data_IF_467413258306
#
_entry.id   IF_467413258306
#
_cell.length_a   1.000
_cell.length_b   1.000
_cell.length_c   1.000
_cell.angle_alpha   90.00
_cell.angle_beta   90.00
_cell.angle_gamma   90.00
#
_symmetry.space_group_name_H-M   'P 1'
#
loop_
_entity.id
_entity.type
_entity.pdbx_description
1 polymer ?
#
# COMPACT_ATOMS: atom_id res chain seq x y z
N UNK A 1 -5.82 8.00 -20.74
CA UNK A 1 -6.00 8.63 -19.60
C UNK A 1 -5.26 8.45 -18.46
N UNK A 2 -4.85 8.79 -17.18
CA UNK A 2 -3.94 8.96 -16.24
C UNK A 2 -4.53 7.92 -15.26
N UNK A 3 -4.59 7.13 -14.57
CA UNK A 3 -5.30 6.65 -13.09
C UNK A 3 -3.86 6.46 -12.27
N UNK A 4 -4.37 6.78 -11.29
CA UNK A 4 -2.92 7.33 -10.10
C UNK A 4 -3.40 5.97 -8.93
N UNK A 5 -2.82 4.99 -8.07
CA UNK A 5 -3.14 4.42 -6.56
C UNK A 5 -1.58 5.17 -5.91
N UNK A 6 -2.74 6.38 -4.91
CA UNK A 6 -1.38 6.67 -4.00
C UNK A 6 -1.52 5.16 -2.98
N UNK A 7 -0.47 5.06 -2.56
CA UNK A 7 0.00 3.48 -2.08
C UNK A 7 0.94 3.73 -0.90
N UNK A 8 0.07 3.59 0.30
CA UNK A 8 0.60 4.10 1.72
C UNK A 8 0.45 2.88 2.39
N UNK A 9 1.85 2.57 3.69
CA UNK A 9 1.39 1.88 4.52
C UNK A 9 0.77 2.56 5.85
N UNK A 10 0.00 1.64 6.46
CA UNK A 10 -0.49 2.23 7.99
C UNK A 10 0.62 3.09 8.54
N UNK A 11 -0.24 3.88 9.59
CA UNK A 11 0.45 4.93 10.67
C UNK A 11 0.73 3.80 11.91
N UNK A 12 1.29 4.36 12.76
CA UNK A 12 1.83 3.60 13.93
C UNK A 12 1.39 3.00 14.50
N UNK A 13 1.52 1.55 14.89
CA UNK A 13 0.60 0.51 15.52
C UNK A 13 1.30 -0.56 16.57
N UNK A 14 0.43 -0.52 17.29
CA UNK A 14 0.76 -1.77 18.32
C UNK A 14 -0.48 -2.85 18.32
N UNK A 15 0.05 -3.72 18.14
CA UNK A 15 -0.61 -5.45 17.32
C UNK A 15 -1.49 -4.83 16.22
N UNK A 16 -2.86 -4.51 15.61
CA UNK A 16 -3.57 -4.58 15.27
C UNK A 16 -4.28 -3.18 15.10
N UNK A 17 -4.00 -2.13 15.77
CA UNK A 17 -4.43 -0.95 16.62
C UNK A 17 -3.56 -0.08 16.26
N UNK A 18 -4.12 1.10 15.69
CA UNK A 18 -2.67 2.19 16.00
C UNK A 18 -2.77 2.76 17.05
N UNK A 19 -1.59 3.12 17.25
CA UNK A 19 -1.17 4.13 18.84
C UNK A 19 -1.70 5.33 18.68
N UNK A 20 -1.72 5.73 20.10
CA UNK A 20 -1.57 7.28 19.66
C UNK A 20 -1.01 8.53 19.35
N UNK A 21 0.48 7.89 18.99
CA UNK A 21 1.35 8.63 18.04
C UNK A 21 1.17 8.10 16.52
N UNK A 22 0.29 6.85 16.23
CA UNK A 22 0.07 6.49 15.21
C UNK A 22 -1.55 7.47 14.18
N UNK A 23 -2.28 7.96 15.44
CA UNK A 23 -3.32 8.17 15.23
C UNK A 23 -3.03 9.30 14.93
N UNK A 24 -2.00 10.61 15.49
CA UNK A 24 -1.61 12.05 15.74
C UNK A 24 -0.85 11.87 14.12
N UNK A 25 0.19 11.01 13.88
CA UNK A 25 0.83 11.05 12.57
C UNK A 25 -0.48 10.46 11.31
N UNK A 26 -1.00 9.91 11.14
CA UNK A 26 -1.87 9.95 10.57
C UNK A 26 -3.42 11.14 10.47
N UNK A 27 -3.11 11.84 11.34
CA UNK A 27 -4.38 13.21 11.06
C UNK A 27 -3.14 14.43 10.39
N UNK A 28 -1.78 14.26 11.15
CA UNK A 28 -0.96 15.28 10.54
C UNK A 28 -0.78 14.85 8.63
N UNK A 29 -0.29 13.38 8.38
CA UNK A 29 -0.38 13.11 6.95
C UNK A 29 -1.48 13.87 6.43
N UNK A 30 -2.79 12.93 6.81
CA UNK A 30 -3.99 13.70 6.41
C UNK A 30 -4.05 15.21 5.78
N UNK A 31 -3.71 16.29 6.51
CA UNK A 31 -3.82 17.35 6.20
C UNK A 31 -3.25 17.83 4.90
N UNK A 32 -1.74 16.79 4.02
CA UNK A 32 -0.90 17.14 3.27
C UNK A 32 -1.32 16.11 2.11
N UNK A 33 -2.60 15.44 2.18
CA UNK A 33 -2.89 14.53 1.04
C UNK A 33 -3.57 15.33 -0.12
N UNK A 34 -3.67 15.15 -1.31
CA UNK A 34 -4.03 15.33 -2.29
C UNK A 34 -5.29 15.10 -3.02
N UNK A 35 -6.23 15.48 -2.54
CA UNK A 35 -7.70 15.34 -2.86
C UNK A 35 -7.97 16.05 -4.32
N UNK A 36 -9.09 15.12 -4.53
CA UNK A 36 -9.55 14.16 -4.29
C UNK A 36 -9.53 13.02 -4.73
N UNK A 37 -10.02 11.55 -4.46
CA UNK A 37 -10.03 10.17 -4.57
C UNK A 37 -11.48 9.81 -4.43
N UNK A 38 -10.89 9.00 -5.96
CA UNK A 38 -12.46 7.85 -6.51
C UNK A 38 -12.80 7.42 -5.45
N UNK A 39 -11.88 6.50 -4.65
CA UNK A 39 -11.47 5.20 -4.22
C UNK A 39 -10.71 5.10 -2.95
N UNK A 40 -11.26 4.58 -1.56
CA UNK A 40 -10.50 4.30 -0.43
C UNK A 40 -10.20 2.93 -0.14
N UNK A 41 -9.27 2.74 -0.40
CA UNK A 41 -9.33 0.76 -0.50
C UNK A 41 -8.18 0.10 0.67
N UNK A 42 -8.56 -0.27 1.64
CA UNK A 42 -7.64 -1.21 2.47
C UNK A 42 -7.40 -2.57 2.34
N UNK A 43 -6.35 -3.28 3.13
CA UNK A 43 -6.28 -4.74 3.18
C UNK A 43 -7.47 -5.21 4.36
N UNK A 44 -8.43 -4.32 5.04
CA UNK A 44 -9.23 -5.30 6.24
C UNK A 44 -8.39 -5.48 7.20
N UNK A 45 -7.28 -4.89 7.02
CA UNK A 45 -6.54 -5.35 9.02
C UNK A 45 -6.77 -3.87 9.37
N UNK A 46 -7.28 -4.32 11.01
CA UNK A 46 -8.16 -2.71 12.00
C UNK A 46 -6.98 -1.98 11.38
N UNK A 47 -5.83 -2.07 11.56
CA UNK A 47 -4.60 -0.37 11.84
C UNK A 47 -5.02 0.11 10.55
N UNK A 48 -5.05 -0.64 9.24
CA UNK A 48 -4.74 0.03 7.72
C UNK A 48 -6.31 0.78 7.55
N UNK A 49 -7.74 0.27 8.20
CA UNK A 49 -9.01 0.78 8.15
C UNK A 49 -8.72 1.63 8.86
N UNK A 50 -8.26 1.90 10.52
CA UNK A 50 -8.29 3.15 10.91
C UNK A 50 -7.57 4.31 10.14
N UNK A 51 -5.94 4.02 9.93
CA UNK A 51 -5.59 5.13 9.02
C UNK A 51 -6.19 5.54 8.02
N UNK A 52 -6.58 4.13 7.22
CA UNK A 52 -7.85 4.85 5.86
C UNK A 52 -9.28 5.66 6.16
N UNK A 53 -9.27 5.39 7.59
CA UNK A 53 -10.93 6.17 7.89
C UNK A 53 -9.96 7.45 7.97
N UNK A 54 -8.88 7.74 9.14
CA UNK A 54 -8.91 9.06 9.24
C UNK A 54 -7.89 9.75 8.05
N UNK A 55 -7.46 9.43 7.34
CA UNK A 55 -7.40 10.08 5.68
C UNK A 55 -8.80 10.27 5.21
N UNK A 56 -9.06 9.41 4.95
CA UNK A 56 -10.91 9.74 4.33
C UNK A 56 -11.15 11.23 4.59
N UNK A 57 -11.27 11.25 5.69
CA UNK A 57 -12.39 12.29 6.99
C UNK A 57 -11.14 13.30 6.70
N UNK A 58 -10.22 13.31 6.48
CA UNK A 58 -8.94 14.90 5.88
C UNK A 58 -9.18 15.21 4.92
N UNK A 59 -9.80 13.98 3.68
CA UNK A 59 -9.70 14.79 2.54
C UNK A 59 -11.08 14.71 2.05
N UNK A 60 -11.80 15.07 3.02
CA UNK A 60 -13.43 15.23 2.36
C UNK A 60 -13.70 14.21 1.96
N UNK A 61 -13.46 12.79 2.11
CA UNK A 61 -13.80 11.65 0.95
C UNK A 61 -15.38 11.48 1.22
N UNK A 62 -16.13 11.26 -0.17
CA UNK A 62 -17.52 10.66 0.03
C UNK A 62 -17.50 9.16 -0.21
N UNK A 63 -16.74 8.92 -1.25
CA UNK A 63 -16.74 7.43 -1.41
C UNK A 63 -16.59 6.38 -0.04
N UNK A 64 -17.06 5.17 -0.08
CA UNK A 64 -17.28 4.64 0.94
C UNK A 64 -16.28 3.65 0.86
N UNK A 65 -15.08 3.13 2.21
CA UNK A 65 -14.11 2.85 2.46
C UNK A 65 -14.11 1.28 1.55
N UNK A 66 -13.47 0.84 1.25
CA UNK A 66 -13.52 -0.61 0.68
C UNK A 66 -12.19 -1.64 1.27
N UNK A 67 -12.58 -2.56 0.91
CA UNK A 67 -11.72 -4.09 1.35
C UNK A 67 -11.34 -4.56 0.35
N UNK A 68 -9.55 -4.63 0.37
CA UNK A 68 -9.07 -5.83 -1.01
C UNK A 68 -8.62 -6.44 0.19
N UNK A 69 -8.94 -8.23 -0.20
CA UNK A 69 -8.14 -9.11 0.88
C UNK A 69 -7.43 -9.09 0.27
N UNK A 70 -7.03 -9.53 -1.03
CA UNK A 70 -5.73 -9.41 -2.47
C UNK A 70 -4.42 -9.07 -1.68
N UNK A 71 -4.70 -8.07 -1.53
CA UNK A 71 -3.88 -7.09 -1.05
C UNK A 71 -2.82 -7.25 0.73
N UNK A 72 -3.52 -8.57 1.04
CA UNK A 72 -3.01 -9.28 2.31
C UNK A 72 -2.38 -10.16 1.64
N UNK A 73 -1.33 -10.28 2.16
CA UNK A 73 -0.51 -11.84 2.44
C UNK A 73 -1.15 -12.83 2.93
N UNK A 74 -1.13 -14.04 2.31
CA UNK A 74 -1.56 -15.04 3.11
C UNK A 74 -0.62 -16.00 3.88
N UNK A 75 0.97 -15.31 3.40
CA UNK A 75 2.24 -15.98 4.04
C UNK A 75 2.81 -14.87 4.97
N UNK A 76 1.62 -14.10 5.95
CA UNK A 76 2.54 -13.54 7.29
C UNK A 76 3.31 -13.97 8.02
N UNK A 77 3.65 -15.39 8.24
CA UNK A 77 4.68 -16.31 8.99
C UNK A 77 6.27 -15.58 8.10
N UNK A 78 5.98 -16.06 7.21
CA UNK A 78 7.29 -16.40 6.26
C UNK A 78 7.59 -15.12 5.26
N UNK A 79 6.86 -13.77 5.67
CA UNK A 79 7.59 -12.63 5.21
C UNK A 79 8.32 -12.51 6.73
N UNK A 80 7.87 -12.54 7.70
CA UNK A 80 8.36 -12.17 9.25
C UNK A 80 9.86 -12.98 9.35
N UNK A 81 9.64 -14.42 8.69
CA UNK A 81 11.19 -15.53 8.90
C UNK A 81 12.33 -14.88 7.33
N UNK A 82 11.32 -14.32 6.41
CA UNK A 82 12.87 -13.79 5.16
C UNK A 82 13.07 -12.03 6.25
N UNK A 83 12.32 -11.30 6.39
CA UNK A 83 12.79 -10.23 7.34
C UNK A 83 13.79 -10.58 8.22
N UNK A 84 13.66 -11.34 8.99
CA UNK A 84 14.31 -12.09 10.08
C UNK A 84 15.86 -12.48 9.52
N UNK A 85 15.62 -12.96 8.56
CA UNK A 85 16.88 -14.02 7.94
C UNK A 85 17.83 -12.77 7.01
N UNK A 86 16.48 -11.78 6.09
CA UNK A 86 17.55 -10.42 5.45
C UNK A 86 18.00 -9.84 6.68
N UNK A 87 17.83 -9.32 7.55
CA UNK A 87 18.13 -8.25 8.16
C UNK A 87 17.34 -6.79 8.25
N UNK A 88 16.79 -6.85 7.46
CA UNK A 88 15.86 -5.37 7.16
C UNK A 88 14.69 -5.61 6.24
N UNK A 89 14.06 -4.59 6.29
CA UNK A 89 12.82 -4.41 5.68
C UNK A 89 13.21 -4.50 3.73
N UNK A 90 14.03 -4.20 3.25
CA UNK A 90 15.10 -3.98 2.15
C UNK A 90 14.17 -5.59 1.17
N UNK A 91 13.46 -5.03 0.77
CA UNK A 91 12.52 -6.17 -0.61
C UNK A 91 13.46 -6.86 -1.30
N UNK A 92 15.29 -6.53 -1.96
CA UNK A 92 15.68 -7.00 -2.44
C UNK A 92 16.71 -8.05 -2.00
N UNK A 93 16.97 -7.27 -0.30
CA UNK A 93 17.09 -8.79 0.87
C UNK A 93 16.70 -10.01 1.09
N UNK A 94 15.18 -9.72 0.93
CA UNK A 94 14.18 -10.74 1.55
C UNK A 94 13.87 -11.37 0.27
N UNK A 95 14.07 -11.12 -0.97
CA UNK A 95 13.93 -11.75 -2.18
C UNK A 95 15.04 -13.02 -2.57
N UNK A 96 16.65 -12.56 -1.57
CA UNK A 96 17.35 -13.32 -1.68
C UNK A 96 17.22 -14.06 -1.13
N UNK A 97 16.71 -13.88 0.46
CA UNK A 97 16.22 -14.40 1.62
C UNK A 97 15.00 -15.76 1.11
N UNK A 98 14.24 -15.40 0.52
CA UNK A 98 13.25 -16.21 0.03
C UNK A 98 12.78 -16.12 -1.37
N UNK A 99 13.29 -16.06 -2.64
CA UNK A 99 12.58 -15.93 -3.75
C UNK A 99 11.29 -16.40 -4.10
N UNK A 100 11.12 -17.28 -3.49
CA UNK A 100 9.70 -18.18 -4.07
C UNK A 100 8.27 -17.26 -3.52
N UNK A 101 8.55 -16.60 -2.03
CA UNK A 101 7.84 -16.17 -1.63
C UNK A 101 7.62 -14.68 -2.18
N UNK A 102 8.21 -14.24 -2.50
CA UNK A 102 8.90 -13.08 -2.75
C UNK A 102 7.96 -12.61 -4.22
N UNK A 103 8.21 -13.91 -5.23
CA UNK A 103 7.83 -13.73 -6.50
C UNK A 103 6.36 -14.54 -6.63
N UNK A 104 5.80 -15.10 -5.77
CA UNK A 104 4.91 -15.85 -5.26
C UNK A 104 3.50 -14.23 -5.27
N UNK A 105 4.68 -14.11 -4.01
CA UNK A 105 3.35 -12.84 -3.42
C UNK A 105 3.15 -11.93 -3.98
N UNK A 106 4.28 -10.88 -4.80
CA UNK A 106 4.73 -10.39 -5.77
C UNK A 106 3.49 -10.29 -6.95
N UNK A 107 3.15 -11.69 -7.64
CA UNK A 107 2.05 -11.87 -8.46
C UNK A 107 0.69 -11.19 -7.89
N UNK A 108 0.25 -12.18 -7.28
CA UNK A 108 -0.75 -12.06 -5.91
C UNK A 108 -1.05 -10.78 -5.84
N UNK A 109 -0.16 -10.03 -5.03
CA UNK A 109 -0.40 -8.30 -4.66
C UNK A 109 -0.92 -7.68 -5.61
N UNK A 110 0.03 -7.62 -6.76
CA UNK A 110 -0.29 -6.66 -8.02
C UNK A 110 -1.42 -7.19 -8.96
N UNK A 111 -1.47 -8.25 -9.27
CA UNK A 111 -3.68 -8.64 -9.28
C UNK A 111 -3.89 -8.10 -8.67
N UNK A 112 -4.22 -7.80 -7.65
CA UNK A 112 -5.26 -7.09 -6.48
C UNK A 112 -5.13 -5.44 -7.32
N UNK A 113 -3.80 -5.08 -6.80
CA UNK A 113 -3.73 -3.82 -7.77
C UNK A 113 -4.12 -3.53 -8.61
N UNK A 114 -3.66 -4.65 -9.62
CA UNK A 114 -4.20 -4.11 -11.22
C UNK A 114 -5.90 -4.22 -10.64
N UNK A 115 -7.04 -4.58 -10.03
CA UNK A 115 -8.37 -4.58 -9.96
C UNK A 115 -8.99 -3.20 -9.50
N UNK A 116 -8.38 -2.97 -8.77
CA UNK A 116 -7.88 -1.51 -8.32
C UNK A 116 -7.85 -0.59 -9.50
N UNK A 117 -7.04 -0.67 -10.00
CA UNK A 117 -7.01 0.39 -11.59
C UNK A 117 -7.95 -0.11 -12.34
N UNK A 118 -8.09 -1.36 -12.75
CA UNK A 118 -9.40 -1.72 -13.40
C UNK A 118 -10.77 -0.94 -13.07
N UNK A 119 -11.23 -0.59 -11.98
CA UNK A 119 -12.07 -0.48 -11.31
C UNK A 119 -12.03 1.19 -11.46
N UNK A 120 -11.19 2.08 -11.78
CA UNK A 120 -11.33 3.66 -11.15
C UNK A 120 -11.40 3.91 -12.63
N UNK A 121 -12.26 5.25 -12.68
CA UNK A 121 -13.00 5.99 -14.07
C UNK A 121 -11.43 6.47 -14.44
N UNK A 122 -11.31 7.08 -15.87
CA UNK A 122 -10.49 7.42 -16.01
C UNK A 122 -10.21 8.70 -15.94
N UNK A 123 -8.37 8.74 -15.47
CA UNK A 123 -7.97 10.16 -14.73
C UNK A 123 -8.36 9.99 -13.55
N UNK A 124 -8.91 8.25 -12.76
CA UNK A 124 -9.57 8.09 -11.53
C UNK A 124 -7.94 8.36 -10.40
N UNK A 125 -8.40 8.84 -9.15
CA UNK A 125 -7.59 8.27 -7.94
C UNK A 125 -7.69 7.13 -6.99
N UNK A 126 -7.21 6.60 -6.37
CA UNK A 126 -7.19 5.81 -5.47
C UNK A 126 -6.60 6.18 -4.35
N UNK A 127 -6.83 5.96 -3.03
CA UNK A 127 -5.88 5.77 -2.02
C UNK A 127 -6.07 4.87 -1.11
N UNK A 128 -4.64 4.50 -1.21
CA UNK A 128 -4.96 2.29 -0.48
C UNK A 128 -3.97 2.24 0.43
N UNK A 129 -4.69 1.49 1.71
CA UNK A 129 -3.52 1.42 2.81
C UNK A 129 -3.64 0.08 2.77
N UNK A 130 -1.93 -0.37 2.94
CA UNK A 130 -1.46 -1.47 3.19
C UNK A 130 -0.37 -1.65 4.07
N UNK A 131 0.61 -2.83 4.10
CA UNK A 131 1.14 -2.78 5.14
C UNK A 131 3.24 -2.94 4.26
N UNK A 132 3.56 -2.83 4.93
CA UNK A 132 5.04 -3.23 4.23
C UNK A 132 5.53 -4.77 4.99
N UNK A 133 6.07 -5.26 3.81
CA UNK A 133 7.07 -5.34 3.02
C UNK A 133 5.78 -5.32 1.97
N UNK A 134 4.51 -5.74 2.07
CA UNK A 134 3.76 -6.36 0.52
C UNK A 134 3.61 -5.16 0.03
N UNK A 135 3.11 -4.01 0.04
CA UNK A 135 3.12 -2.81 -0.74
C UNK A 135 4.27 -2.82 -1.61
N UNK A 136 5.27 -2.88 -0.98
CA UNK A 136 6.67 -2.73 -1.99
C UNK A 136 6.44 -4.21 -2.96
N UNK A 137 6.03 -4.88 -2.67
CA UNK A 137 6.06 -6.72 -3.62
C UNK A 137 4.97 -6.39 -4.59
N UNK A 138 3.90 -5.39 -4.04
CA UNK A 138 2.66 -5.73 -4.91
C UNK A 138 3.50 -4.49 -6.12
N UNK A 139 4.27 -3.27 -5.76
CA UNK A 139 4.78 -2.61 -7.10
C UNK A 139 6.15 -3.67 -7.95
N UNK A 140 6.63 -4.35 -7.16
CA UNK A 140 7.45 -5.39 -7.74
C UNK A 140 6.89 -5.85 -8.83
N UNK A 141 5.62 -6.74 -8.05
CA UNK A 141 4.89 -7.51 -9.08
C UNK A 141 4.08 -7.22 -10.28
N UNK A 142 4.02 -5.77 -10.31
CA UNK A 142 3.24 -4.44 -11.22
C UNK A 142 4.01 -3.93 -12.23
N UNK A 143 5.17 -3.68 -11.86
CA UNK A 143 5.94 -2.85 -12.27
C UNK A 143 7.41 -3.66 -12.66
N UNK A 144 7.92 -4.24 -11.88
CA UNK A 144 8.99 -4.55 -12.16
C UNK A 144 10.08 -3.98 -11.54
N UNK A 145 9.88 -3.07 -10.73
CA UNK A 145 10.67 -1.90 -9.88
C UNK A 145 10.43 -2.36 -8.18
N UNK A 146 11.72 -2.32 -8.03
CA UNK A 146 12.30 -2.65 -6.49
C UNK A 146 12.27 -1.04 -5.51
N UNK A 147 10.98 -0.30 -5.00
CA UNK A 147 11.25 0.86 -4.57
C UNK A 147 11.77 0.61 -2.75
N UNK A 148 12.38 1.55 -2.37
CA UNK A 148 12.81 1.86 -0.76
C UNK A 148 11.45 0.88 0.11
N UNK A 149 11.89 0.69 1.14
CA UNK A 149 11.39 0.27 2.49
C UNK A 149 10.32 1.29 2.79
N UNK A 150 9.01 1.09 2.84
CA UNK A 150 8.10 1.74 3.30
C UNK A 150 8.18 2.25 4.69
N UNK A 151 8.69 3.07 5.24
CA UNK A 151 8.25 3.27 6.58
C UNK A 151 6.77 4.16 6.63
N UNK A 152 6.59 3.89 8.36
CA UNK A 152 5.09 4.04 9.12
C UNK A 152 4.19 5.21 8.14
N UNK A 153 3.50 5.09 7.56
CA UNK A 153 2.52 6.13 6.99
C UNK A 153 3.39 6.64 5.40
N UNK A 154 4.14 6.26 5.52
CA UNK A 154 4.96 6.37 3.91
C UNK A 154 3.80 5.64 2.60
N UNK A 155 4.56 6.34 1.65
CA UNK A 155 3.85 5.64 -0.05
C UNK A 155 4.39 6.02 -0.93
N UNK A 156 3.95 5.20 -1.81
CA UNK A 156 4.55 5.80 -3.34
C UNK A 156 3.34 6.37 -4.06
N UNK A 157 3.19 7.00 -5.10
CA UNK A 157 2.66 7.15 -6.33
C UNK A 157 2.72 5.75 -7.57
N UNK A 158 1.88 5.23 -7.75
CA UNK A 158 2.11 4.31 -8.76
C UNK A 158 0.94 4.95 -9.67
N UNK A 159 1.26 4.80 -11.34
CA UNK A 159 0.49 5.87 -12.23
C UNK A 159 0.46 5.02 -13.51
N UNK A 160 -0.63 4.80 -14.10
CA UNK A 160 -1.04 3.97 -15.26
C UNK A 160 -1.09 4.72 -16.45
N UNK A 161 -0.16 4.43 -17.40
CA UNK A 161 -0.25 5.44 -18.69
C UNK A 161 -0.69 4.29 -19.87
N UNK A 162 -1.91 3.94 -20.25
CA UNK A 162 -2.36 3.17 -20.89
C UNK A 162 -1.92 1.91 -20.60
N UNK A 163 -0.87 0.84 -21.07
CA UNK A 163 -0.19 -0.92 -20.28
C UNK A 163 0.09 -0.37 -19.66
N UNK A 164 0.96 0.86 -19.59
CA UNK A 164 2.23 0.77 -18.60
C UNK A 164 1.94 1.45 -16.84
N UNK A 165 3.34 1.35 -16.29
CA UNK A 165 2.67 2.02 -14.86
C UNK A 165 4.12 2.66 -14.77
N UNK A 166 4.23 3.70 -13.90
CA UNK A 166 5.02 4.12 -13.48
C UNK A 166 5.18 4.66 -11.88
N UNK A 167 6.75 4.23 -11.24
CA UNK A 167 5.78 4.86 -9.72
C UNK A 167 7.08 5.83 -9.63
N UNK A 168 6.31 6.73 -9.04
CA UNK A 168 6.86 8.49 -7.99
C UNK A 168 6.76 8.24 -6.91
N UNK A 169 7.32 9.01 -6.13
CA UNK A 169 7.69 9.43 -4.48
C UNK A 169 6.11 10.29 -4.24
N UNK A 170 5.70 9.74 -3.13
CA UNK A 170 4.74 10.85 -2.66
C UNK A 170 5.57 12.05 -2.22
N UNK A 171 4.59 12.99 -2.32
CA UNK A 171 5.70 14.41 -2.12
C UNK A 171 5.27 14.27 -0.80
#
# INVERSE_FOLDING_TARGET
MVKTVELRRHTDNDGDRLTDEGVAAAEEIGRRLSPPYDAFVSTGAARAVQTLDIWRSAAGGRAPLEQSDGLRSRHEDRWRAAYKAAGSGDLARMRDADPDLVGDDAATLAAALREIFDRLPDGGRALVVGHSPTNEAAVLGLTGHIVSALGKGEGVLVIQYGDSYRVEPVA
#
